data_IF_063841427552
#
_entry.id   IF_063841427552
#
_cell.length_a   1.000
_cell.length_b   1.000
_cell.length_c   1.000
_cell.angle_alpha   90.00
_cell.angle_beta   90.00
_cell.angle_gamma   90.00
#
_symmetry.space_group_name_H-M   'P 1'
#
loop_
_entity.id
_entity.type
_entity.pdbx_description
1 polymer ?
#
# COMPACT_ATOMS: atom_id res chain seq x y z
N UNK A 1 50.63 20.74 -30.41
CA UNK A 1 49.73 19.37 -31.24
C UNK A 1 50.45 18.06 -30.23
N UNK A 2 49.02 17.99 -28.95
CA UNK A 2 49.24 16.23 -28.89
C UNK A 2 48.15 16.41 -27.38
N UNK A 3 46.59 16.60 -27.51
CA UNK A 3 45.72 16.70 -26.67
C UNK A 3 45.43 15.19 -26.16
N UNK A 4 45.49 15.18 -24.77
CA UNK A 4 45.02 13.97 -24.12
C UNK A 4 43.98 14.32 -22.86
N UNK A 5 42.75 13.71 -22.56
CA UNK A 5 41.63 14.05 -21.94
C UNK A 5 41.67 13.81 -20.66
N UNK A 6 40.94 14.61 -19.65
CA UNK A 6 40.78 14.48 -18.08
C UNK A 6 40.62 13.15 -17.98
N UNK A 7 40.88 12.20 -16.92
CA UNK A 7 39.64 11.14 -16.06
C UNK A 7 38.91 11.91 -15.43
N UNK A 8 37.94 12.13 -15.60
CA UNK A 8 36.19 11.63 -15.18
C UNK A 8 36.03 11.53 -13.94
N UNK A 9 35.45 12.83 -13.35
CA UNK A 9 34.95 12.76 -11.96
C UNK A 9 34.62 11.40 -11.34
N UNK A 10 35.05 11.18 -10.47
CA UNK A 10 34.27 10.38 -9.20
C UNK A 10 33.12 10.90 -8.43
N UNK A 11 31.50 10.91 -9.05
CA UNK A 11 30.91 11.51 -8.19
C UNK A 11 30.29 10.18 -7.41
N UNK A 12 31.14 10.53 -5.89
CA UNK A 12 30.43 9.48 -4.97
C UNK A 12 29.57 9.70 -4.24
N UNK A 13 28.83 9.01 -4.81
CA UNK A 13 26.95 8.72 -4.44
C UNK A 13 26.94 8.88 -3.21
N UNK A 14 26.19 10.21 -2.93
CA UNK A 14 26.09 10.06 -1.57
C UNK A 14 24.83 9.43 -0.93
N UNK A 15 25.86 8.53 0.15
CA UNK A 15 24.36 7.34 1.10
C UNK A 15 23.75 8.12 1.85
N UNK A 16 22.64 9.22 1.50
CA UNK A 16 22.09 9.72 2.63
C UNK A 16 21.37 9.28 3.56
N UNK A 17 21.88 9.00 4.74
CA UNK A 17 20.20 7.96 6.01
C UNK A 17 19.70 8.93 5.58
N UNK A 18 18.44 8.29 5.43
CA UNK A 18 16.69 8.89 5.64
C UNK A 18 16.82 8.31 6.98
N UNK A 19 16.63 9.28 8.23
CA UNK A 19 16.55 9.72 9.23
C UNK A 19 14.58 9.28 9.39
N UNK A 20 14.24 8.25 10.30
CA UNK A 20 12.88 7.54 10.31
C UNK A 20 12.16 8.93 10.79
N UNK A 21 10.72 9.28 9.75
CA UNK A 21 10.19 10.52 10.64
C UNK A 21 9.20 9.48 11.78
N UNK A 22 9.49 10.24 13.01
CA UNK A 22 8.71 9.98 14.24
C UNK A 22 7.10 10.17 13.79
N UNK A 23 6.63 9.03 13.81
CA UNK A 23 4.87 8.66 14.06
C UNK A 23 4.26 9.12 14.81
N UNK A 24 3.83 10.49 14.46
CA UNK A 24 2.82 11.11 16.01
C UNK A 24 1.81 10.26 16.79
N UNK A 25 1.76 10.69 17.95
CA UNK A 25 0.76 10.00 18.67
C UNK A 25 -0.42 10.34 18.60
N UNK A 26 -1.03 8.88 18.19
CA UNK A 26 -2.48 8.95 17.66
C UNK A 26 -2.74 8.61 16.03
N UNK A 27 -1.13 8.81 15.37
CA UNK A 27 -1.31 7.81 14.18
C UNK A 27 -0.83 6.49 14.00
N UNK A 28 -1.90 6.23 13.02
CA UNK A 28 -1.78 4.50 12.44
C UNK A 28 -0.70 4.29 12.02
N UNK A 29 0.79 4.88 11.51
CA UNK A 29 1.79 4.57 11.08
C UNK A 29 1.34 4.98 9.55
N UNK A 30 2.50 3.68 8.80
CA UNK A 30 1.95 3.46 7.18
C UNK A 30 1.44 2.24 7.06
N UNK A 31 0.16 2.11 6.40
CA UNK A 31 -0.34 0.87 6.13
C UNK A 31 -0.17 0.27 4.53
N UNK A 32 -0.03 -0.59 4.28
CA UNK A 32 0.18 -1.29 3.13
C UNK A 32 -1.22 -2.18 2.42
N UNK A 33 -2.25 -1.69 1.51
CA UNK A 33 -3.16 -2.30 1.04
C UNK A 33 -2.73 -3.58 1.04
N UNK A 34 -3.63 -4.57 1.02
CA UNK A 34 -3.39 -6.05 1.13
C UNK A 34 -4.88 -6.53 -0.19
N UNK A 35 -4.60 -7.05 -1.21
CA UNK A 35 -5.45 -8.01 -2.06
C UNK A 35 -5.58 -9.24 -1.55
N UNK A 36 -6.98 -9.44 -1.39
CA UNK A 36 -7.85 -10.79 -0.90
C UNK A 36 -8.20 -11.15 -2.15
N UNK A 37 -8.04 -12.22 -2.78
CA UNK A 37 -8.42 -12.51 -3.99
C UNK A 37 -9.29 -14.16 -3.60
N UNK A 38 -10.77 -13.86 -4.19
CA UNK A 38 -12.11 -14.76 -3.89
C UNK A 38 -12.71 -15.40 -5.55
N UNK A 39 -12.45 -16.47 -5.15
CA UNK A 39 -12.98 -17.62 -6.80
C UNK A 39 -14.69 -18.10 -6.40
N UNK A 40 -15.01 -17.55 -5.63
CA UNK A 40 -16.40 -17.59 -5.69
C UNK A 40 -16.80 -16.43 -6.01
N UNK A 41 -18.48 -17.12 -7.31
CA UNK A 41 -18.63 -16.02 -8.16
C UNK A 41 -19.67 -15.36 -7.12
N UNK A 42 -19.83 -13.79 -7.51
CA UNK A 42 -20.44 -12.97 -6.83
C UNK A 42 -21.35 -12.44 -7.89
N UNK A 43 -22.48 -12.69 -7.54
CA UNK A 43 -23.94 -12.80 -8.11
C UNK A 43 -24.22 -10.77 -7.58
N UNK A 44 -24.59 -10.27 -9.13
CA UNK A 44 -24.82 -8.54 -8.57
C UNK A 44 -26.41 -8.74 -8.82
N UNK A 45 -26.64 -7.56 -7.96
CA UNK A 45 -28.14 -7.26 -8.09
C UNK A 45 -28.27 -6.79 -9.72
N UNK A 46 -27.78 -6.61 -10.48
CA UNK A 46 -28.22 -5.94 -11.95
C UNK A 46 -28.15 -7.38 -13.04
N UNK A 47 -28.34 -9.01 -12.32
CA UNK A 47 -27.68 -9.83 -12.78
C UNK A 47 -26.49 -10.93 -13.37
N UNK A 48 -25.66 -10.05 -13.09
CA UNK A 48 -24.49 -10.44 -13.77
C UNK A 48 -23.68 -11.72 -12.59
N UNK A 49 -22.54 -12.04 -13.24
CA UNK A 49 -22.26 -12.73 -12.42
C UNK A 49 -20.27 -12.45 -12.60
N UNK A 50 -19.89 -11.67 -11.51
CA UNK A 50 -18.34 -12.24 -11.26
C UNK A 50 -17.76 -13.06 -11.21
N UNK A 51 -17.44 -14.15 -11.45
CA UNK A 51 -16.85 -15.75 -11.38
C UNK A 51 -15.33 -15.74 -10.33
N UNK A 52 -14.95 -14.84 -10.55
CA UNK A 52 -13.67 -13.78 -9.34
C UNK A 52 -13.50 -13.05 -9.29
N UNK A 53 -13.37 -12.03 -8.20
CA UNK A 53 -12.68 -10.80 -7.89
C UNK A 53 -11.84 -10.83 -6.53
N UNK A 54 -11.07 -9.64 -7.18
CA UNK A 54 -9.96 -9.25 -5.56
C UNK A 54 -10.90 -8.11 -4.96
N UNK A 55 -10.53 -7.87 -3.62
CA UNK A 55 -10.83 -7.07 -2.83
C UNK A 55 -9.55 -6.33 -1.78
N UNK A 56 -9.19 -5.13 -2.25
CA UNK A 56 -8.41 -4.09 -1.92
C UNK A 56 -8.52 -4.13 -0.18
N UNK A 57 -7.77 -4.58 0.59
CA UNK A 57 -8.35 -3.88 2.10
C UNK A 57 -7.19 -3.33 2.89
N UNK A 58 -7.44 -2.54 3.72
CA UNK A 58 -6.10 -2.28 4.61
C UNK A 58 -7.06 -2.44 6.23
N UNK A 59 -6.12 -3.03 7.19
CA UNK A 59 -5.89 -3.16 8.28
C UNK A 59 -5.08 -2.84 9.28
N UNK A 60 -5.81 -1.78 10.05
CA UNK A 60 -5.33 -1.16 11.15
C UNK A 60 -5.47 -1.60 12.13
N UNK A 61 -4.42 -2.54 13.16
CA UNK A 61 -3.88 -2.99 14.22
C UNK A 61 -4.35 -4.59 14.19
N UNK A 62 -4.44 -5.38 15.10
CA UNK A 62 -4.38 -6.77 15.25
C UNK A 62 -5.78 -7.59 15.74
N UNK A 63 -6.14 -8.39 14.98
CA UNK A 63 -7.27 -9.30 15.41
C UNK A 63 -7.15 -10.31 16.84
N UNK A 64 -8.04 -10.05 18.51
CA UNK A 64 -7.82 -11.24 18.71
C UNK A 64 -7.99 -12.53 18.82
N UNK A 65 -7.52 -13.48 19.82
CA UNK A 65 -8.04 -15.25 19.53
C UNK A 65 -9.25 -15.14 19.04
N UNK A 66 -10.10 -14.71 20.07
CA UNK A 66 -11.46 -15.02 19.54
C UNK A 66 -12.31 -14.42 18.04
N UNK A 67 -11.64 -13.78 17.55
CA UNK A 67 -12.00 -12.89 16.29
C UNK A 67 -13.14 -11.75 16.30
N UNK A 68 -13.35 -11.59 17.87
CA UNK A 68 -14.38 -11.03 17.83
C UNK A 68 -14.43 -9.24 18.10
N UNK A 69 -12.92 -8.11 18.04
CA UNK A 69 -12.56 -7.09 17.31
C UNK A 69 -12.43 -7.01 15.97
N UNK A 70 -13.08 -7.76 15.21
CA UNK A 70 -13.11 -6.83 13.75
C UNK A 70 -14.17 -5.80 13.58
N UNK A 71 -14.05 -4.64 12.89
CA UNK A 71 -15.14 -3.66 12.40
C UNK A 71 -14.52 -3.07 11.08
N UNK A 72 -15.49 -3.23 10.41
CA UNK A 72 -15.64 -2.98 9.02
C UNK A 72 -16.29 -1.79 8.19
N UNK A 73 -15.13 -0.87 7.54
CA UNK A 73 -15.39 0.20 7.04
C UNK A 73 -15.63 0.50 5.73
N UNK A 74 -16.55 0.35 5.50
CA UNK A 74 -17.16 0.85 4.45
C UNK A 74 -16.63 2.55 3.84
N UNK A 75 -16.11 2.20 2.86
CA UNK A 75 -15.45 3.87 2.14
C UNK A 75 -16.95 4.40 1.61
N UNK A 76 -17.46 5.26 1.58
CA UNK A 76 -18.16 6.48 0.47
C UNK A 76 -17.71 6.27 -0.43
N UNK A 77 -18.77 6.25 -1.43
CA UNK A 77 -19.03 6.51 -3.29
C UNK A 77 -18.06 7.61 -3.67
N UNK A 78 -17.63 8.17 -2.62
CA UNK A 78 -16.72 9.52 -3.54
C UNK A 78 -15.46 9.40 -2.49
N UNK A 79 -14.49 8.32 -2.02
CA UNK A 79 -13.42 8.34 -1.31
C UNK A 79 -12.30 7.85 -2.61
N UNK A 80 -12.07 8.44 -3.34
CA UNK A 80 -11.37 8.57 -4.65
C UNK A 80 -10.16 8.79 -3.88
N UNK A 81 -9.34 7.53 -4.08
CA UNK A 81 -8.04 7.65 -3.75
C UNK A 81 -7.58 7.85 -5.05
N UNK A 82 -7.00 9.00 -5.45
CA UNK A 82 -6.59 9.47 -7.02
C UNK A 82 -5.32 9.19 -6.98
#
# INVERSE_FOLDING_TARGET
MANTSAPRADKATQSSPSTPIPIPPGSVGFVTPQIIGFDEPLHLTSGQVLPQYELAVETYGELNADRSNAVLICHALNASHH
#
